data_IF_128814850901
#
_entry.id   IF_128814850901
#
_cell.length_a   1.000
_cell.length_b   1.000
_cell.length_c   1.000
_cell.angle_alpha   90.00
_cell.angle_beta   90.00
_cell.angle_gamma   90.00
#
_symmetry.space_group_name_H-M   'P 1'
#
loop_
_entity.id
_entity.type
_entity.pdbx_description
1 polymer ?
#
# COMPACT_ATOMS: atom_id res chain seq x y z
N UNK A 1 43.05 -42.78 -19.51
CA UNK A 1 42.17 -43.66 -19.58
C UNK A 1 41.00 -43.49 -19.29
N UNK A 2 39.79 -43.37 -20.33
CA UNK A 2 39.24 -44.46 -21.11
C UNK A 2 38.23 -45.07 -20.83
N UNK A 3 37.31 -45.75 -21.02
CA UNK A 3 36.57 -45.28 -22.16
C UNK A 3 35.09 -45.12 -21.84
N UNK A 4 34.02 -44.79 -22.52
CA UNK A 4 32.86 -44.72 -23.21
C UNK A 4 31.60 -44.80 -22.21
N UNK A 5 30.49 -44.55 -22.44
CA UNK A 5 29.98 -44.15 -23.28
C UNK A 5 29.08 -44.89 -24.29
N UNK A 6 27.77 -44.47 -24.67
CA UNK A 6 26.51 -44.70 -25.48
C UNK A 6 25.41 -44.16 -25.18
N UNK A 7 24.45 -44.02 -26.54
CA UNK A 7 23.58 -43.22 -26.45
C UNK A 7 22.10 -44.04 -27.56
N UNK A 8 20.96 -43.79 -27.15
CA UNK A 8 19.76 -43.89 -28.16
C UNK A 8 18.57 -43.62 -27.38
N UNK A 9 17.60 -43.08 -27.45
CA UNK A 9 16.83 -42.28 -28.64
C UNK A 9 15.92 -43.61 -29.28
N UNK A 10 14.32 -42.62 -29.46
CA UNK A 10 13.07 -42.75 -29.98
C UNK A 10 11.99 -43.59 -28.89
N UNK A 11 10.72 -44.16 -28.82
CA UNK A 11 9.81 -42.85 -29.93
C UNK A 11 9.02 -42.44 -29.11
N UNK A 12 8.08 -41.49 -29.28
CA UNK A 12 7.15 -41.25 -30.24
C UNK A 12 6.04 -42.81 -29.95
N UNK A 13 4.54 -41.92 -30.34
CA UNK A 13 3.38 -40.99 -30.56
C UNK A 13 2.31 -41.16 -29.87
N UNK A 14 1.48 -40.33 -29.64
CA UNK A 14 0.04 -40.26 -30.13
C UNK A 14 -0.67 -39.56 -28.76
N UNK A 15 -2.27 -38.46 -29.30
CA UNK A 15 -2.46 -37.66 -29.72
C UNK A 15 -4.02 -37.63 -29.51
N UNK A 16 -4.44 -35.87 -29.80
CA UNK A 16 -5.38 -35.89 -29.54
C UNK A 16 -6.94 -35.86 -28.61
N UNK A 17 -7.75 -34.75 -28.28
CA UNK A 17 -8.60 -34.95 -27.36
C UNK A 17 -9.01 -33.19 -26.78
N UNK A 18 -9.24 -32.52 -27.86
CA UNK A 18 -9.98 -31.73 -27.30
C UNK A 18 -11.23 -31.38 -27.47
N UNK A 19 -12.28 -30.85 -26.90
CA UNK A 19 -13.72 -30.20 -26.82
C UNK A 19 -14.65 -29.21 -25.81
N UNK A 20 -14.74 -28.28 -25.37
CA UNK A 20 -16.28 -27.88 -25.44
C UNK A 20 -16.75 -28.27 -23.89
N UNK A 21 -17.25 -27.26 -23.74
CA UNK A 21 -18.18 -26.96 -22.53
C UNK A 21 -19.54 -27.87 -22.55
N UNK A 22 -20.26 -27.78 -20.95
CA UNK A 22 -21.55 -28.20 -20.78
C UNK A 22 -22.02 -27.26 -19.36
N UNK A 23 -22.78 -26.44 -20.09
CA UNK A 23 -23.81 -26.12 -18.89
C UNK A 23 -24.72 -26.93 -18.08
N UNK A 24 -24.86 -26.99 -16.78
CA UNK A 24 -26.74 -28.02 -16.22
C UNK A 24 -26.70 -27.78 -14.82
N UNK A 25 -27.69 -26.80 -14.50
CA UNK A 25 -28.05 -26.87 -13.19
C UNK A 25 -28.79 -27.92 -12.67
N UNK A 26 -29.13 -28.40 -11.42
CA UNK A 26 -29.99 -29.16 -10.96
C UNK A 26 -31.01 -28.38 -10.43
N UNK A 27 -32.62 -28.40 -10.73
CA UNK A 27 -33.48 -28.39 -10.02
C UNK A 27 -34.37 -29.21 -9.41
N UNK A 28 -34.72 -28.68 -8.14
CA UNK A 28 -35.09 -29.22 -6.86
C UNK A 28 -36.35 -31.13 -7.76
N UNK A 29 -35.66 -31.79 -6.62
CA UNK A 29 -36.84 -33.01 -6.08
C UNK A 29 -37.19 -33.06 -5.10
N UNK A 30 -38.42 -33.06 -4.25
CA UNK A 30 -38.77 -32.84 -2.90
C UNK A 30 -39.36 -34.01 -2.50
N UNK A 31 -39.16 -34.72 -1.54
CA UNK A 31 -39.91 -35.94 -1.31
C UNK A 31 -40.43 -35.92 -0.10
N UNK A 32 -41.27 -36.88 0.63
CA UNK A 32 -42.42 -36.52 1.20
C UNK A 32 -42.60 -37.78 2.20
N UNK A 33 -42.77 -37.22 3.50
CA UNK A 33 -43.49 -38.11 4.14
C UNK A 33 -43.44 -37.45 5.84
N UNK A 34 -45.25 -36.90 5.95
CA UNK A 34 -46.35 -38.04 6.61
C UNK A 34 -46.19 -38.20 7.95
N UNK A 35 -46.79 -37.33 9.15
CA UNK A 35 -47.39 -37.53 10.09
C UNK A 35 -47.42 -36.35 11.08
N UNK A 36 -48.32 -35.87 11.15
CA UNK A 36 -49.81 -35.97 11.51
C UNK A 36 -50.73 -35.56 12.55
N UNK A 37 -52.07 -35.74 12.86
CA UNK A 37 -52.99 -35.65 13.17
C UNK A 37 -54.13 -34.34 13.26
N UNK A 38 -55.34 -34.21 13.38
CA UNK A 38 -56.31 -33.27 14.02
C UNK A 38 -56.53 -31.26 13.46
N UNK A 39 -57.88 -31.11 13.30
CA UNK A 39 -58.04 -29.81 12.88
C UNK A 39 -58.91 -28.89 13.96
N UNK A 40 -59.34 -27.78 13.51
CA UNK A 40 -60.31 -26.75 13.77
C UNK A 40 -60.96 -25.44 12.91
N UNK A 41 -61.93 -25.68 12.13
CA UNK A 41 -62.28 -24.22 12.23
C UNK A 41 -61.93 -23.21 11.39
N UNK A 42 -62.20 -22.50 10.39
CA UNK A 42 -61.88 -20.93 9.99
C UNK A 42 -62.53 -20.53 8.61
N UNK A 43 -63.68 -19.57 8.87
CA UNK A 43 -64.38 -18.89 7.47
C UNK A 43 -63.59 -17.65 7.43
N UNK A 44 -63.36 -17.13 5.98
CA UNK A 44 -64.13 -17.36 4.71
C UNK A 44 -64.01 -15.93 3.78
N UNK A 45 -64.07 -15.86 2.53
CA UNK A 45 -64.71 -14.53 1.73
C UNK A 45 -63.25 -13.56 1.20
N UNK A 46 -62.95 -13.78 -0.11
CA UNK A 46 -63.57 -12.98 -1.21
C UNK A 46 -63.54 -11.49 -1.26
N UNK A 47 -63.98 -10.60 -2.05
CA UNK A 47 -63.15 -10.63 -3.44
C UNK A 47 -61.82 -9.45 -3.65
N UNK A 48 -61.14 -9.98 -4.99
CA UNK A 48 -61.43 -9.42 -6.03
C UNK A 48 -61.35 -8.11 -6.61
N UNK A 49 -60.30 -7.44 -7.10
CA UNK A 49 -60.58 -6.71 -8.53
C UNK A 49 -58.83 -6.35 -9.20
N UNK A 50 -58.74 -6.20 -10.00
CA UNK A 50 -58.08 -5.31 -11.40
C UNK A 50 -57.21 -4.21 -11.14
N UNK A 51 -55.83 -4.32 -11.32
CA UNK A 51 -55.33 -4.05 -12.88
C UNK A 51 -55.74 -2.64 -13.28
N UNK A 52 -54.70 -1.90 -13.61
CA UNK A 52 -53.88 -1.77 -14.90
C UNK A 52 -52.34 -1.02 -15.16
N UNK A 53 -51.82 -1.45 -16.28
CA UNK A 53 -50.26 -1.59 -16.82
C UNK A 53 -49.87 -0.55 -17.22
N UNK A 54 -48.61 -0.07 -17.41
CA UNK A 54 -48.12 0.93 -18.42
C UNK A 54 -46.26 -0.13 -18.04
N UNK A 55 -45.65 -0.27 -19.18
CA UNK A 55 -44.12 -0.44 -18.82
C UNK A 55 -43.41 1.15 -19.12
N UNK A 56 -42.36 0.98 -18.58
CA UNK A 56 -40.90 1.66 -19.18
C UNK A 56 -39.56 0.55 -19.09
N UNK A 57 -38.89 0.37 -20.12
CA UNK A 57 -37.61 -0.16 -19.94
C UNK A 57 -36.44 1.20 -19.85
N UNK A 58 -35.46 0.74 -19.15
CA UNK A 58 -34.10 1.81 -19.16
C UNK A 58 -33.06 1.15 -18.36
N UNK A 59 -32.69 0.74 -19.38
CA UNK A 59 -30.52 0.03 -18.37
C UNK A 59 -29.76 1.34 -18.59
N UNK A 60 -28.79 1.60 -17.57
CA UNK A 60 -28.19 2.29 -17.64
C UNK A 60 -26.77 1.78 -17.55
N UNK A 61 -26.21 0.91 -18.13
CA UNK A 61 -24.90 0.63 -18.02
C UNK A 61 -23.43 1.99 -18.34
N UNK A 62 -22.67 1.95 -17.10
CA UNK A 62 -21.68 3.03 -16.86
C UNK A 62 -20.50 2.44 -17.35
N UNK A 63 -20.15 3.07 -18.85
CA UNK A 63 -18.55 2.34 -19.45
C UNK A 63 -17.99 3.53 -18.99
N UNK A 64 -17.21 3.73 -18.00
CA UNK A 64 -15.71 4.30 -18.01
C UNK A 64 -14.48 4.41 -18.69
N UNK A 65 -14.55 4.77 -19.47
CA UNK A 65 -13.51 5.33 -20.53
C UNK A 65 -12.80 6.08 -20.94
N UNK A 66 -12.03 7.07 -19.48
CA UNK A 66 -11.56 8.05 -20.18
C UNK A 66 -9.93 7.64 -20.43
N UNK A 67 -9.18 7.65 -22.04
CA UNK A 67 -8.39 7.37 -22.40
C UNK A 67 -8.09 9.20 -22.89
N UNK A 68 -6.37 9.32 -22.10
CA UNK A 68 -5.75 10.41 -22.40
C UNK A 68 -5.09 10.75 -23.43
N UNK A 69 -5.51 11.64 -24.53
CA UNK A 69 -4.65 11.75 -25.91
C UNK A 69 -4.94 13.49 -25.87
N UNK A 70 -3.60 14.06 -25.62
CA UNK A 70 -3.27 15.64 -25.89
C UNK A 70 -2.91 15.51 -27.95
N UNK A 71 -3.26 16.53 -28.61
CA UNK A 71 -2.76 17.01 -29.23
C UNK A 71 -2.95 18.25 -30.35
N UNK A 72 -2.34 19.28 -30.11
CA UNK A 72 -2.98 20.58 -30.78
C UNK A 72 -2.49 20.94 -32.11
N UNK A 73 -3.15 21.30 -33.43
CA UNK A 73 -2.31 21.29 -34.85
C UNK A 73 -3.16 22.03 -35.68
N UNK A 74 -2.78 23.30 -36.17
CA UNK A 74 -3.29 23.35 -37.61
C UNK A 74 -4.94 24.32 -37.43
N UNK A 75 -4.35 26.00 -37.49
CA UNK A 75 -5.58 26.98 -38.14
C UNK A 75 -6.15 26.40 -39.07
N UNK A 76 -7.64 27.05 -39.32
CA UNK A 76 -8.62 27.36 -40.62
C UNK A 76 -9.31 28.60 -40.07
N UNK A 77 -9.72 29.30 -40.81
CA UNK A 77 -10.53 30.40 -40.48
C UNK A 77 -12.01 30.52 -41.18
N UNK A 78 -12.88 31.18 -40.72
CA UNK A 78 -14.23 31.50 -41.14
C UNK A 78 -15.26 32.68 -40.30
N UNK A 79 -16.12 33.36 -41.50
CA UNK A 79 -16.68 34.29 -40.95
C UNK A 79 -18.40 33.54 -41.22
N UNK A 80 -19.35 34.61 -40.32
CA UNK A 80 -19.87 35.78 -39.91
C UNK A 80 -21.27 35.77 -39.25
N UNK A 81 -21.55 36.64 -38.29
CA UNK A 81 -21.54 37.50 -37.06
C UNK A 81 -21.58 36.93 -35.96
N UNK A 82 -21.64 38.09 -35.00
CA UNK A 82 -22.20 37.85 -33.45
C UNK A 82 -23.29 38.56 -33.74
N UNK A 83 -24.06 38.17 -32.64
CA UNK A 83 -24.74 39.21 -31.60
C UNK A 83 -24.99 39.05 -29.85
N UNK A 84 -25.31 40.06 -29.36
CA UNK A 84 -25.15 39.87 -27.73
C UNK A 84 -24.22 38.99 -26.92
N UNK A 85 -23.88 39.97 -26.21
CA UNK A 85 -22.82 39.62 -25.12
C UNK A 85 -23.34 39.39 -23.61
N UNK A 86 -22.91 37.61 -23.22
CA UNK A 86 -22.62 37.11 -22.19
C UNK A 86 -21.59 37.34 -21.56
N UNK A 87 -21.17 37.73 -20.03
CA UNK A 87 -19.75 37.98 -19.91
C UNK A 87 -19.80 36.33 -19.24
N UNK A 88 -18.79 35.77 -20.06
CA UNK A 88 -18.35 34.36 -19.74
C UNK A 88 -16.78 34.61 -18.50
N UNK A 89 -17.12 34.16 -17.87
CA UNK A 89 -16.35 33.91 -17.11
C UNK A 89 -16.13 32.76 -17.23
N UNK A 90 -14.11 33.28 -17.27
CA UNK A 90 -13.55 32.52 -17.31
C UNK A 90 -12.61 31.98 -16.24
N UNK A 91 -13.64 30.93 -15.86
CA UNK A 91 -13.23 29.99 -14.65
C UNK A 91 -12.26 29.51 -15.42
N UNK A 92 -10.73 29.65 -15.04
CA UNK A 92 -10.17 28.70 -14.76
C UNK A 92 -10.47 27.28 -14.44
N UNK A 93 -10.08 26.49 -14.88
CA UNK A 93 -10.44 24.83 -14.35
C UNK A 93 -9.31 24.76 -12.68
N UNK A 94 -9.29 25.90 -11.82
CA UNK A 94 -8.54 25.51 -10.64
C UNK A 94 -8.36 23.88 -10.39
N UNK A 95 -7.11 23.18 -10.65
CA UNK A 95 -7.23 21.93 -10.17
C UNK A 95 -7.36 21.86 -8.70
N UNK A 96 -8.53 21.42 -8.13
CA UNK A 96 -8.91 21.19 -6.59
C UNK A 96 -7.96 20.55 -6.32
N UNK A 97 -7.33 21.13 -4.68
CA UNK A 97 -6.39 20.08 -4.30
C UNK A 97 -7.20 19.00 -3.48
N UNK A 98 -8.17 18.01 -4.24
CA UNK A 98 -8.74 17.09 -3.47
C UNK A 98 -7.71 16.15 -3.59
N UNK A 99 -8.06 15.09 -2.58
CA UNK A 99 -7.07 14.27 -2.11
C UNK A 99 -6.77 13.06 -3.48
N UNK A 100 -7.93 12.96 -4.19
CA UNK A 100 -8.17 11.67 -5.09
C UNK A 100 -7.11 12.29 -6.25
N UNK A 101 -6.87 13.55 -6.63
CA UNK A 101 -6.09 13.95 -7.41
C UNK A 101 -4.63 13.71 -7.15
N UNK A 102 -4.46 14.24 -5.92
CA UNK A 102 -3.00 13.95 -5.86
C UNK A 102 -1.75 13.20 -6.18
N UNK A 103 -1.04 13.02 -7.07
CA UNK A 103 0.18 12.30 -6.93
C UNK A 103 0.64 11.37 -6.22
N UNK A 104 1.23 10.07 -6.47
CA UNK A 104 1.85 9.78 -5.02
C UNK A 104 3.25 11.07 -4.69
N UNK A 105 3.27 10.83 -3.69
CA UNK A 105 4.91 11.29 -2.99
C UNK A 105 5.47 10.05 -3.00
N UNK A 106 6.56 9.86 -3.78
CA UNK A 106 7.93 9.01 -3.71
C UNK A 106 8.40 9.31 -2.45
N UNK A 107 8.62 10.33 -1.97
CA UNK A 107 9.74 10.40 -0.58
C UNK A 107 8.61 10.12 0.60
N UNK A 108 7.38 9.58 0.17
CA UNK A 108 6.55 8.99 1.35
C UNK A 108 6.26 7.61 1.63
N UNK A 109 7.26 6.96 0.61
CA UNK A 109 7.43 5.44 0.78
C UNK A 109 8.00 4.72 2.18
N UNK A 110 7.92 3.69 2.82
CA UNK A 110 8.86 3.44 3.58
C UNK A 110 10.22 3.09 3.03
N UNK A 111 9.90 2.53 2.13
CA UNK A 111 11.21 1.91 1.16
C UNK A 111 11.76 3.70 1.42
N UNK A 112 11.74 4.87 1.03
CA UNK A 112 12.38 6.28 0.45
C UNK A 112 12.77 6.66 1.47
N UNK A 113 11.69 6.58 2.99
CA UNK A 113 11.88 7.16 4.45
C UNK A 113 13.37 6.33 4.81
N UNK A 114 13.50 4.76 4.85
CA UNK A 114 14.14 3.79 5.42
C UNK A 114 15.79 4.25 4.29
N UNK A 115 15.50 4.48 3.29
CA UNK A 115 16.93 5.16 2.51
C UNK A 115 17.57 6.23 3.11
N UNK A 116 16.66 7.17 3.46
CA UNK A 116 17.17 8.55 3.78
C UNK A 116 17.52 8.82 5.06
N UNK A 117 16.98 8.04 5.81
CA UNK A 117 16.86 7.85 7.60
C UNK A 117 18.41 6.62 7.30
N UNK A 118 18.38 5.75 6.52
CA UNK A 118 20.30 5.22 6.54
C UNK A 118 21.34 6.44 6.55
N UNK A 119 21.26 7.18 5.15
CA UNK A 119 21.78 8.34 4.73
C UNK A 119 21.83 9.19 6.26
N UNK A 120 20.83 9.37 7.09
CA UNK A 120 21.29 10.47 8.18
C UNK A 120 21.78 9.71 8.97
N UNK A 121 21.45 9.32 8.91
CA UNK A 121 22.19 7.69 10.46
C UNK A 121 23.41 7.25 10.24
N UNK A 122 24.36 7.36 8.95
CA UNK A 122 25.36 7.71 8.97
C UNK A 122 26.05 8.75 8.81
N UNK A 123 25.67 9.75 9.32
CA UNK A 123 26.23 11.05 9.96
C UNK A 123 26.36 11.06 11.04
N UNK A 124 25.52 10.06 11.93
CA UNK A 124 25.93 9.95 13.85
C UNK A 124 27.10 9.66 13.87
N UNK A 125 28.12 10.36 14.46
CA UNK A 125 29.15 9.76 14.89
C UNK A 125 29.20 8.41 15.90
N UNK A 126 30.24 7.75 15.18
CA UNK A 126 29.76 6.49 16.22
C UNK A 126 29.08 5.05 15.93
N UNK A 127 27.57 5.80 14.60
CA UNK A 127 26.91 4.89 13.89
C UNK A 127 27.06 4.08 12.59
N UNK A 128 28.26 3.78 12.50
CA UNK A 128 28.35 3.54 10.93
C UNK A 128 28.84 1.55 11.66
N UNK A 129 29.35 1.59 12.71
CA UNK A 129 29.67 0.11 13.35
C UNK A 129 28.25 -0.81 13.04
N UNK A 130 27.02 0.02 13.67
CA UNK A 130 26.06 -0.86 14.05
C UNK A 130 25.65 -1.50 12.46
N UNK A 131 25.93 -0.92 11.65
CA UNK A 131 25.37 -1.33 10.01
C UNK A 131 26.11 -2.56 9.78
N UNK A 132 27.58 -2.26 9.86
CA UNK A 132 28.54 -3.39 9.55
C UNK A 132 28.45 -4.48 10.67
N UNK A 133 28.33 -4.17 11.96
CA UNK A 133 27.40 -5.68 12.63
C UNK A 133 25.98 -5.87 12.55
N UNK A 134 25.67 -5.54 11.60
CA UNK A 134 24.32 -5.84 10.63
C UNK A 134 24.12 -6.83 9.74
N UNK A 135 24.92 -6.09 8.79
CA UNK A 135 25.67 -7.29 7.52
C UNK A 135 25.83 -8.23 8.47
N UNK A 136 26.73 -8.66 9.01
CA UNK A 136 28.11 -9.77 9.09
C UNK A 136 27.25 -11.23 9.70
N UNK A 137 26.13 -11.29 10.08
CA UNK A 137 24.98 -12.11 10.16
C UNK A 137 24.63 -13.21 9.22
N UNK A 138 24.89 -14.49 9.39
CA UNK A 138 24.51 -15.81 8.40
C UNK A 138 22.49 -15.81 7.84
N UNK A 139 22.81 -14.99 7.23
CA UNK A 139 21.41 -14.46 6.63
C UNK A 139 21.03 -14.72 4.95
N UNK A 140 20.09 -14.49 4.42
CA UNK A 140 19.70 -14.76 2.55
C UNK A 140 20.21 -13.68 1.84
N UNK A 141 20.76 -13.77 0.86
CA UNK A 141 20.47 -12.81 -0.09
C UNK A 141 19.17 -11.93 -0.46
N UNK A 142 18.13 -12.89 -0.21
CA UNK A 142 16.61 -12.06 -0.79
C UNK A 142 16.21 -11.29 0.14
N UNK A 143 16.71 -11.15 1.66
CA UNK A 143 16.11 -10.03 2.28
C UNK A 143 17.58 -8.77 2.56
N UNK A 144 17.83 -8.62 1.51
CA UNK A 144 19.00 -7.32 1.41
C UNK A 144 18.50 -5.95 0.87
N UNK A 145 17.06 -5.62 1.32
CA UNK A 145 16.42 -4.63 1.30
C UNK A 145 16.41 -4.00 2.61
N UNK A 146 16.74 -2.17 1.82
CA UNK A 146 16.89 -1.16 2.86
C UNK A 146 15.87 -0.91 4.53
N UNK A 147 14.95 -1.77 3.99
CA UNK A 147 13.95 -1.47 5.06
C UNK A 147 13.76 -2.87 6.30
N UNK A 148 14.29 -3.90 5.74
CA UNK A 148 14.47 -5.16 6.66
C UNK A 148 15.71 -4.40 7.22
N UNK A 149 16.77 -4.54 6.57
CA UNK A 149 17.97 -4.04 7.20
C UNK A 149 18.13 -3.36 8.10
N UNK A 150 18.10 -1.93 8.01
CA UNK A 150 17.77 -1.18 8.99
C UNK A 150 16.65 -1.28 10.07
N UNK A 151 15.63 -2.15 9.74
CA UNK A 151 14.77 -2.83 11.34
C UNK A 151 15.67 -3.46 12.06
N UNK A 152 15.93 -4.64 11.09
CA UNK A 152 16.88 -5.20 12.09
C UNK A 152 18.31 -4.57 12.78
N UNK A 153 18.80 -3.76 12.48
CA UNK A 153 19.84 -3.11 12.95
C UNK A 153 19.04 -2.07 14.52
N UNK A 154 18.29 -2.05 14.26
CA UNK A 154 17.65 -0.78 15.13
C UNK A 154 17.14 -2.03 16.02
N UNK A 155 16.51 -3.13 16.03
CA UNK A 155 16.13 -4.15 17.20
C UNK A 155 17.50 -4.58 17.96
N UNK A 156 18.41 -4.21 17.30
CA UNK A 156 19.54 -4.63 18.67
C UNK A 156 19.22 -3.61 19.43
N UNK A 157 19.16 -2.38 19.49
CA UNK A 157 18.39 -1.69 21.06
C UNK A 157 19.96 -0.67 20.89
N UNK A 158 21.04 -1.58 20.67
CA UNK A 158 22.21 -0.62 20.61
C UNK A 158 22.55 0.65 19.67
N UNK A 159 22.09 0.83 18.77
CA UNK A 159 21.66 1.85 17.48
C UNK A 159 21.67 2.98 18.45
N UNK A 160 20.12 2.86 19.09
CA UNK A 160 18.99 3.79 19.50
C UNK A 160 19.94 4.50 20.90
N UNK A 161 20.86 3.66 21.33
CA UNK A 161 21.56 4.49 22.42
C UNK A 161 22.72 4.98 22.13
N UNK A 162 22.96 4.79 21.29
CA UNK A 162 24.49 5.87 20.29
C UNK A 162 23.65 6.46 20.03
N UNK A 163 22.60 6.72 19.07
CA UNK A 163 21.95 7.81 18.66
C UNK A 163 21.73 8.91 19.88
N UNK A 164 20.75 8.86 20.76
CA UNK A 164 20.36 9.53 21.57
C UNK A 164 21.66 9.93 22.25
N UNK A 165 22.82 9.07 22.64
CA UNK A 165 24.23 9.73 23.96
C UNK A 165 24.45 10.84 22.36
N UNK A 166 25.03 10.65 20.97
CA UNK A 166 24.83 11.86 20.40
C UNK A 166 24.65 13.20 20.64
N UNK A 167 23.30 13.42 21.28
CA UNK A 167 22.51 14.82 21.56
C UNK A 167 23.49 15.27 22.84
N UNK A 168 24.44 14.84 23.23
CA UNK A 168 24.63 15.08 24.58
C UNK A 168 23.76 15.67 25.36
N UNK A 169 23.05 14.34 26.14
CA UNK A 169 22.45 15.11 27.21
C UNK A 169 22.76 15.43 28.60
N UNK A 170 22.19 15.43 29.64
CA UNK A 170 22.60 15.76 30.79
C UNK A 170 22.68 14.73 31.46
N UNK A 171 22.48 13.24 31.42
CA UNK A 171 22.48 12.21 31.59
C UNK A 171 22.36 10.94 30.65
N UNK A 172 23.88 10.67 30.05
CA UNK A 172 24.12 9.86 28.96
C UNK A 172 23.31 8.51 29.55
N UNK A 173 22.29 7.56 28.16
CA UNK A 173 22.20 6.53 28.44
C UNK A 173 22.98 5.34 28.41
N UNK A 174 23.72 4.42 29.81
CA UNK A 174 24.53 3.38 29.81
C UNK A 174 24.31 2.56 28.68
N UNK A 175 25.33 2.25 27.91
CA UNK A 175 25.66 0.78 27.18
C UNK A 175 25.28 -0.29 27.85
N UNK A 176 24.60 -1.14 27.20
CA UNK A 176 23.94 -2.41 28.01
C UNK A 176 25.15 -3.08 28.57
N UNK A 177 25.41 -3.43 29.62
CA UNK A 177 25.96 -4.55 30.13
C UNK A 177 26.04 -5.84 29.34
N UNK A 178 27.40 -6.09 28.81
CA UNK A 178 28.02 -7.42 28.04
C UNK A 178 27.51 -8.33 28.75
N UNK A 179 27.06 -8.59 30.07
CA UNK A 179 26.87 -9.72 30.62
C UNK A 179 25.21 -10.13 30.63
N UNK A 180 24.56 -9.35 30.07
CA UNK A 180 22.94 -9.56 29.69
C UNK A 180 22.96 -10.47 27.92
N UNK A 181 21.86 -11.14 28.52
CA UNK A 181 21.53 -11.92 26.97
C UNK A 181 20.84 -10.93 26.18
N UNK A 182 21.03 -11.09 25.08
CA UNK A 182 20.66 -10.06 23.91
C UNK A 182 19.37 -9.40 23.72
N UNK A 183 18.55 -10.64 23.55
CA UNK A 183 16.33 -9.81 23.84
C UNK A 183 16.30 -9.56 25.18
N UNK A 184 16.88 -9.53 25.71
CA UNK A 184 16.81 -9.11 27.17
C UNK A 184 17.64 -7.20 27.60
N UNK A 185 18.96 -7.26 26.85
CA UNK A 185 19.79 -6.64 26.38
C UNK A 185 19.06 -5.45 25.58
N UNK A 186 18.73 -5.85 24.39
CA UNK A 186 18.13 -4.81 23.66
C UNK A 186 17.00 -4.46 24.03
N UNK A 187 15.97 -5.10 24.32
CA UNK A 187 14.55 -4.41 24.87
C UNK A 187 14.71 -3.78 26.04
N UNK A 188 15.37 -3.89 26.96
CA UNK A 188 16.02 -2.73 28.14
C UNK A 188 16.67 -1.59 26.90
N UNK A 189 17.36 -1.65 25.82
CA UNK A 189 18.18 -0.38 25.33
C UNK A 189 17.27 0.27 24.66
N UNK A 190 16.00 -0.01 24.51
CA UNK A 190 15.46 0.47 23.45
C UNK A 190 14.23 1.15 24.73
N UNK A 191 13.56 0.41 25.75
CA UNK A 191 12.83 0.99 26.48
C UNK A 191 13.59 2.40 27.80
N UNK A 192 14.86 2.20 27.52
CA UNK A 192 15.53 3.28 28.21
C UNK A 192 15.69 4.73 26.99
N UNK A 193 16.12 4.35 26.01
CA UNK A 193 15.69 5.48 24.63
C UNK A 193 14.14 6.16 24.55
N UNK A 194 13.15 5.12 24.41
CA UNK A 194 12.20 5.62 24.56
C UNK A 194 11.60 6.40 25.75
N UNK A 195 11.95 6.11 27.30
CA UNK A 195 11.77 7.03 28.27
C UNK A 195 12.35 8.16 28.15
N UNK A 196 13.84 8.10 27.38
CA UNK A 196 14.76 9.35 27.64
C UNK A 196 14.07 10.62 26.47
N UNK A 197 13.14 10.01 25.57
CA UNK A 197 12.96 10.67 24.65
C UNK A 197 11.83 11.18 24.98
N UNK A 198 10.79 10.95 25.78
CA UNK A 198 9.56 11.41 26.78
C UNK A 198 10.34 12.45 27.43
N UNK A 199 11.21 12.38 28.04
CA UNK A 199 11.82 13.05 29.14
C UNK A 199 12.66 13.99 28.98
N UNK A 200 13.38 14.13 27.85
CA UNK A 200 14.52 15.27 27.78
C UNK A 200 14.17 15.95 26.51
N UNK A 201 13.30 15.19 25.53
CA UNK A 201 12.76 15.64 23.80
C UNK A 201 11.44 16.10 23.92
N UNK A 202 10.85 15.94 25.17
CA UNK A 202 9.44 16.05 25.51
C UNK A 202 8.28 15.61 24.74
N UNK A 203 8.68 14.51 23.61
CA UNK A 203 7.69 13.71 22.90
C UNK A 203 6.86 13.21 23.77
N UNK A 204 5.45 13.67 23.28
CA UNK A 204 4.04 13.14 23.80
C UNK A 204 3.85 11.63 24.28
N UNK A 205 3.70 11.11 24.88
CA UNK A 205 3.66 9.62 25.25
C UNK A 205 2.62 9.07 24.00
N UNK A 206 2.06 9.74 23.53
CA UNK A 206 1.24 9.36 21.97
C UNK A 206 1.95 8.82 20.76
N UNK A 207 3.13 9.58 20.62
CA UNK A 207 3.90 9.83 19.14
C UNK A 207 5.03 9.09 19.72
N UNK A 208 5.66 8.43 21.04
CA UNK A 208 6.66 7.92 20.90
C UNK A 208 5.96 6.33 20.10
N UNK A 209 7.04 5.24 20.22
CA UNK A 209 6.70 3.73 19.78
C UNK A 209 6.79 3.00 21.06
N UNK A 210 6.75 2.10 21.40
CA UNK A 210 6.31 0.59 21.80
C UNK A 210 7.58 -0.32 22.00
N UNK A 211 7.73 -1.04 22.88
CA UNK A 211 8.47 -2.26 22.45
C UNK A 211 7.97 -2.76 21.66
N UNK A 212 6.27 -3.24 21.06
CA UNK A 212 5.90 -3.91 20.31
C UNK A 212 6.17 -3.38 19.11
N UNK A 213 6.28 -2.24 18.63
CA UNK A 213 6.17 -1.63 17.39
C UNK A 213 7.42 -1.36 16.76
N UNK A 214 8.59 -1.66 17.37
CA UNK A 214 10.13 -2.24 17.01
C UNK A 214 10.27 -4.40 16.98
N UNK A 215 9.70 -4.39 17.94
CA UNK A 215 10.22 -5.72 18.25
C UNK A 215 8.87 -6.79 17.68
N UNK A 216 7.75 -6.57 17.07
CA UNK A 216 6.77 -6.79 16.57
C UNK A 216 7.19 -7.15 15.00
N UNK A 217 5.71 -7.47 14.17
CA UNK A 217 5.91 -7.68 13.17
C UNK A 217 5.15 -6.81 12.11
N UNK A 218 5.16 -5.85 12.47
CA UNK A 218 4.16 -4.45 11.64
C UNK A 218 4.60 -3.62 11.22
N UNK A 219 4.59 -3.14 10.32
CA UNK A 219 5.24 -2.20 9.08
C UNK A 219 4.50 -0.72 9.89
N UNK A 220 3.31 -0.40 10.52
CA UNK A 220 2.89 0.06 11.01
C UNK A 220 3.29 0.82 12.27
N UNK A 221 3.74 -0.34 13.07
CA UNK A 221 4.56 0.23 14.16
C UNK A 221 6.27 0.56 13.77
N UNK A 222 6.79 0.03 12.55
CA UNK A 222 7.87 0.88 12.04
C UNK A 222 8.15 1.89 11.50
N UNK A 223 6.83 2.29 11.06
CA UNK A 223 6.86 3.80 10.41
C UNK A 223 7.24 4.64 11.66
N UNK A 224 5.87 4.28 13.09
CA UNK A 224 6.38 5.15 13.84
C UNK A 224 7.68 5.26 14.32
N UNK A 225 8.31 3.83 14.82
CA UNK A 225 9.78 4.08 14.89
C UNK A 225 10.31 5.01 14.21
N UNK A 226 10.41 5.07 12.75
CA UNK A 226 11.36 5.86 11.91
C UNK A 226 10.98 7.36 12.13
N UNK A 227 9.40 7.84 12.54
CA UNK A 227 9.38 9.08 12.57
C UNK A 227 9.72 10.00 14.00
N UNK A 228 9.47 8.69 15.23
CA UNK A 228 10.69 9.33 16.49
C UNK A 228 11.78 9.45 16.25
N UNK A 229 12.89 8.56 15.27
CA UNK A 229 14.80 8.29 14.90
C UNK A 229 14.13 9.48 14.27
N UNK A 230 13.75 10.45 12.99
CA UNK A 230 14.08 10.99 12.54
C UNK A 230 13.67 12.74 13.02
N UNK A 231 12.42 12.64 14.13
CA UNK A 231 12.81 13.67 15.35
C UNK A 231 13.73 13.73 16.14
N UNK A 232 14.33 12.63 16.30
CA UNK A 232 15.62 12.68 17.16
C UNK A 232 16.99 13.41 16.44
N UNK A 233 16.81 12.73 15.29
CA UNK A 233 17.98 12.84 14.04
C UNK A 233 17.84 14.53 13.78
N UNK A 234 16.94 15.26 13.59
CA UNK A 234 16.25 16.59 13.65
C UNK A 234 16.87 17.53 14.38
N UNK A 235 16.49 16.98 16.18
CA UNK A 235 17.43 18.07 16.98
C UNK A 235 18.98 17.58 17.47
N UNK A 236 19.44 16.59 16.25
CA UNK A 236 20.85 16.27 16.26
C UNK A 236 21.51 17.67 15.47
N UNK A 237 20.63 17.46 13.98
CA UNK A 237 20.58 18.52 12.93
C UNK A 237 21.19 20.00 13.68
N UNK A 238 19.70 20.25 14.17
CA UNK A 238 19.41 21.78 14.84
C UNK A 238 20.55 21.97 16.28
N UNK A 239 21.11 21.11 16.64
CA UNK A 239 22.22 21.21 17.71
C UNK A 239 23.82 20.93 16.95
N UNK A 240 24.01 20.76 15.50
CA UNK A 240 24.78 20.91 14.70
C UNK A 240 25.96 19.75 15.19
N UNK A 241 25.26 18.36 15.68
CA UNK A 241 26.21 17.21 16.30
C UNK A 241 26.23 15.98 15.31
N UNK A 242 25.63 16.33 13.83
CA UNK A 242 25.83 15.59 12.79
C UNK A 242 26.94 15.64 12.27
N UNK A 243 27.53 14.70 11.53
CA UNK A 243 28.78 14.87 10.79
C UNK A 243 28.23 15.58 9.25
N UNK A 244 28.94 16.70 9.16
CA UNK A 244 28.96 17.47 7.66
C UNK A 244 28.80 16.59 6.47
N UNK A 245 28.22 16.24 5.58
CA UNK A 245 28.63 15.37 4.28
C UNK A 245 29.62 15.70 4.10
N UNK A 246 30.92 14.81 3.64
CA UNK A 246 32.01 15.64 2.88
C UNK A 246 31.21 15.13 1.20
N UNK A 247 31.67 16.40 1.00
CA UNK A 247 31.14 16.44 -1.04
C UNK A 247 31.85 15.43 -1.44
N UNK A 248 32.25 14.49 -1.06
CA UNK A 248 32.97 13.22 -2.14
C UNK A 248 31.96 13.38 -3.84
N UNK A 249 32.65 14.03 -4.49
CA UNK A 249 32.08 14.00 -5.69
C UNK A 249 30.84 13.12 -6.87
N UNK A 250 29.85 13.38 -5.58
CA UNK A 250 28.57 12.67 -6.52
C UNK A 250 27.87 12.89 -8.10
N UNK A 251 28.98 12.95 -8.76
CA UNK A 251 28.50 12.69 -10.37
C UNK A 251 27.54 12.17 -10.85
N UNK A 252 26.56 13.10 -10.32
CA UNK A 252 24.94 13.16 -10.88
C UNK A 252 25.39 13.02 -12.46
N UNK A 253 24.74 11.42 -12.75
CA UNK A 253 24.85 11.10 -14.19
C UNK A 253 23.88 11.78 -14.94
N UNK A 254 23.80 13.11 -14.93
CA UNK A 254 22.49 13.80 -15.53
C UNK A 254 21.94 13.59 -16.94
N UNK A 255 20.83 12.86 -16.81
CA UNK A 255 20.64 11.86 -17.84
C UNK A 255 19.66 13.11 -18.65
N UNK A 256 20.31 13.36 -19.91
CA UNK A 256 20.29 14.25 -21.22
C UNK A 256 18.60 14.56 -20.94
N UNK A 257 17.98 15.75 -21.02
CA UNK A 257 16.98 16.06 -21.20
C UNK A 257 16.54 15.98 -22.54
N UNK A 258 15.77 15.48 -23.21
CA UNK A 258 15.33 14.65 -24.71
C UNK A 258 15.33 13.02 -25.28
N UNK A 259 16.16 11.93 -24.10
CA UNK A 259 15.68 10.59 -24.29
C UNK A 259 14.41 10.61 -24.06
N UNK A 260 13.96 9.83 -24.86
CA UNK A 260 12.28 9.25 -24.84
C UNK A 260 12.25 8.49 -24.70
N UNK A 261 11.63 8.24 -23.08
CA UNK A 261 11.57 7.04 -22.15
C UNK A 261 10.84 5.95 -23.03
N UNK A 262 11.87 4.48 -22.96
CA UNK A 262 11.37 3.64 -23.20
C UNK A 262 10.11 2.97 -23.29
N UNK A 263 9.11 2.22 -23.62
CA UNK A 263 7.44 1.53 -23.35
C UNK A 263 7.85 0.93 -21.83
N UNK A 264 9.11 -0.03 -21.91
CA UNK A 264 9.60 -0.58 -20.63
C UNK A 264 9.74 0.28 -19.70
N UNK A 265 10.57 1.17 -19.58
CA UNK A 265 10.69 2.47 -18.82
C UNK A 265 9.14 3.06 -18.43
N UNK A 266 8.26 3.59 -19.45
CA UNK A 266 6.97 4.28 -18.92
C UNK A 266 5.99 3.37 -18.44
N UNK A 267 6.07 1.67 -18.63
CA UNK A 267 5.47 0.73 -17.62
C UNK A 267 6.34 0.44 -16.39
N UNK A 268 7.23 0.51 -16.03
CA UNK A 268 8.03 0.66 -14.76
C UNK A 268 7.35 1.26 -13.70
N UNK A 269 7.72 2.75 -14.45
CA UNK A 269 7.07 4.00 -14.12
C UNK A 269 5.55 3.82 -13.13
N UNK A 270 4.81 3.44 -14.49
CA UNK A 270 3.73 3.44 -14.53
C UNK A 270 2.80 2.27 -13.13
N UNK A 271 3.55 0.99 -12.78
CA UNK A 271 3.65 0.12 -12.14
C UNK A 271 3.85 0.86 -10.73
N UNK A 272 5.11 1.32 -10.21
CA UNK A 272 5.57 1.55 -9.52
C UNK A 272 5.29 3.17 -8.65
N UNK A 273 4.45 4.30 -9.66
CA UNK A 273 3.98 5.74 -9.12
C UNK A 273 2.39 4.83 -8.90
N UNK A 274 1.96 3.95 -9.57
CA UNK A 274 0.55 3.88 -9.24
C UNK A 274 0.42 2.95 -7.48
N UNK A 275 1.33 2.46 -7.65
CA UNK A 275 1.52 1.45 -6.42
C UNK A 275 1.62 2.07 -4.98
N UNK A 276 2.78 3.34 -5.34
CA UNK A 276 2.82 4.15 -4.25
C UNK A 276 1.66 5.08 -4.14
N UNK A 277 0.67 5.58 -5.08
CA UNK A 277 -0.60 6.73 -5.05
C UNK A 277 -1.38 4.98 -4.29
N UNK A 278 -1.72 3.98 -4.37
CA UNK A 278 -2.70 3.23 -4.10
C UNK A 278 -2.00 3.08 -2.31
N UNK A 279 -0.91 2.87 -2.25
CA UNK A 279 -0.71 2.63 -0.63
C UNK A 279 -0.78 3.95 0.07
N UNK A 280 -0.08 5.07 -0.66
CA UNK A 280 -0.55 6.15 0.38
C UNK A 280 -1.74 6.54 0.19
N UNK A 281 -3.33 6.10 -0.48
CA UNK A 281 -4.27 5.87 -0.25
C UNK A 281 -4.78 5.12 0.44
N UNK A 282 -4.41 4.10 0.73
CA UNK A 282 -4.80 3.21 2.40
C UNK A 282 -4.28 4.03 3.21
N UNK A 283 -3.01 4.82 3.50
CA UNK A 283 -2.57 4.70 4.78
C UNK A 283 -3.63 6.56 4.98
N UNK A 284 -4.12 7.31 3.87
CA UNK A 284 -5.13 8.07 4.09
C UNK A 284 -6.38 7.36 4.89
N UNK A 285 -7.28 6.42 4.52
CA UNK A 285 -8.11 5.54 5.01
C UNK A 285 -8.07 4.83 6.35
N UNK A 286 -6.60 4.61 6.66
CA UNK A 286 -5.98 4.24 7.95
C UNK A 286 -6.84 5.21 9.00
N UNK A 287 -5.98 6.55 8.40
CA UNK A 287 -5.80 7.27 9.59
C UNK A 287 -7.02 8.25 9.45
N UNK A 288 -7.91 7.72 9.08
CA UNK A 288 -9.75 8.19 9.31
C UNK A 288 -9.90 7.36 9.74
N UNK A 289 -9.61 6.17 9.69
CA UNK A 289 -10.12 5.03 10.81
C UNK A 289 -9.30 5.65 12.53
N UNK A 290 -8.17 5.81 12.34
CA UNK A 290 -7.52 6.19 13.45
C UNK A 290 -8.26 7.26 14.41
N UNK A 291 -8.22 7.88 13.08
CA UNK A 291 -9.30 9.48 13.55
C UNK A 291 -10.61 9.24 14.35
N UNK A 292 -11.18 8.66 13.58
CA UNK A 292 -12.69 8.34 14.61
C UNK A 292 -12.78 7.27 15.64
N UNK A 293 -12.05 6.48 15.88
CA UNK A 293 -11.32 5.87 16.49
C UNK A 293 -10.90 6.49 18.15
N UNK A 294 -9.61 6.87 17.63
CA UNK A 294 -9.49 8.24 18.92
C UNK A 294 -10.33 8.96 19.14
N UNK A 295 -11.32 9.87 18.14
CA UNK A 295 -11.79 10.65 18.95
C UNK A 295 -13.49 9.64 19.07
N UNK A 296 -13.76 8.90 19.05
CA UNK A 296 -14.77 7.71 19.53
C UNK A 296 -16.17 8.63 18.58
N UNK A 297 -16.37 8.73 17.42
CA UNK A 297 -17.23 9.21 16.67
C UNK A 297 -18.15 7.93 16.25
N UNK A 298 -18.04 6.75 16.16
CA UNK A 298 -18.74 5.64 16.22
C UNK A 298 -18.26 4.37 17.51
N UNK A 299 -18.88 3.74 17.73
CA UNK A 299 -18.48 2.68 18.61
C UNK A 299 -17.97 1.80 17.06
N UNK A 300 -16.47 1.01 18.28
CA UNK A 300 -15.30 0.51 17.36
C UNK A 300 -15.77 -0.69 16.74
N UNK A 301 -17.31 -1.69 16.93
CA UNK A 301 -17.98 -2.66 16.05
C UNK A 301 -18.36 -2.17 14.51
N UNK A 302 -18.62 -0.75 14.62
CA UNK A 302 -19.09 0.00 13.59
C UNK A 302 -17.85 0.16 13.03
N UNK A 303 -16.91 0.62 13.62
CA UNK A 303 -15.67 1.36 12.64
C UNK A 303 -15.08 -0.29 11.46
N UNK A 304 -15.17 -1.59 12.63
CA UNK A 304 -14.68 -2.71 12.14
C UNK A 304 -15.51 -3.04 11.22
N UNK A 305 -16.85 -2.86 11.32
CA UNK A 305 -17.42 -3.09 10.16
C UNK A 305 -17.38 -2.24 8.67
N UNK A 306 -16.97 -1.15 8.79
CA UNK A 306 -16.70 -0.14 7.92
C UNK A 306 -15.46 -0.57 7.17
N UNK A 307 -14.42 -0.60 8.44
CA UNK A 307 -13.39 -0.41 7.44
C UNK A 307 -12.30 -2.08 7.57
N UNK A 308 -13.10 -2.92 7.97
CA UNK A 308 -12.96 -4.37 7.35
C UNK A 308 -11.22 -4.89 8.00
N UNK A 309 -10.86 -5.45 7.34
CA UNK A 309 -9.10 -5.72 7.66
C UNK A 309 -8.04 -5.06 7.44
N UNK A 310 -8.47 -3.53 6.60
CA UNK A 310 -7.84 -2.64 6.34
C UNK A 310 -6.24 -2.97 6.51
N UNK A 311 -6.10 -2.48 7.97
CA UNK A 311 -4.89 -2.84 8.32
C UNK A 311 -3.93 -3.99 7.80
N UNK A 312 -4.49 -5.27 7.94
CA UNK A 312 -3.55 -6.04 7.30
C UNK A 312 -3.14 -6.18 6.08
N UNK A 313 -4.51 -5.03 5.10
CA UNK A 313 -3.97 -4.64 3.72
C UNK A 313 -3.15 -3.87 3.20
N UNK A 314 -3.00 -2.70 4.52
CA UNK A 314 -2.06 -1.52 4.42
C UNK A 314 -0.39 -2.35 4.73
N UNK A 315 -0.43 -3.25 5.32
CA UNK A 315 0.21 -3.72 6.12
C UNK A 315 1.57 -4.72 4.63
N UNK A 316 0.56 -5.29 4.56
CA UNK A 316 0.75 -6.20 3.06
C UNK A 316 1.02 -5.44 2.01
N UNK A 317 0.25 -4.40 1.71
CA UNK A 317 1.17 -3.61 0.46
C UNK A 317 1.90 -2.68 0.57
N UNK A 318 2.54 -2.10 2.17
CA UNK A 318 3.65 -1.96 1.98
C UNK A 318 4.58 -2.37 1.67
N UNK A 319 4.80 -3.81 2.41
CA UNK A 319 5.58 -4.65 2.13
C UNK A 319 6.29 -5.22 0.56
N UNK A 320 4.61 -5.14 0.37
CA UNK A 320 4.85 -5.52 -1.28
C UNK A 320 5.20 -4.13 -2.18
N UNK A 321 4.95 -3.12 -1.83
CA UNK A 321 5.68 -1.44 -2.22
C UNK A 321 7.06 -2.04 -1.74
N UNK A 322 7.61 -1.98 -0.97
CA UNK A 322 8.85 -2.17 -0.36
C UNK A 322 9.69 -2.96 -1.64
N UNK A 323 9.44 -4.16 -1.59
CA UNK A 323 10.41 -5.20 -2.67
C UNK A 323 9.92 -4.78 -4.36
N UNK A 324 8.61 -4.13 -4.76
CA UNK A 324 8.82 -3.80 -5.80
C UNK A 324 9.61 -2.48 -5.91
N UNK A 325 9.76 -1.36 -5.03
CA UNK A 325 10.81 -0.53 -4.91
C UNK A 325 12.42 -0.96 -5.18
N UNK A 326 12.72 -2.38 -4.28
CA UNK A 326 13.46 -2.78 -4.06
C UNK A 326 13.76 -3.41 -5.49
N UNK A 327 12.89 -4.09 -6.30
CA UNK A 327 13.59 -4.27 -7.60
C UNK A 327 13.42 -3.39 -8.53
N UNK A 328 13.25 -1.57 -8.84
CA UNK A 328 13.19 -0.55 -8.90
C UNK A 328 14.47 -0.07 -9.25
N UNK A 329 15.19 0.03 -7.84
CA UNK A 329 16.49 0.34 -7.31
C UNK A 329 17.69 -1.07 -7.92
N UNK A 330 17.74 -2.11 -8.49
CA UNK A 330 18.23 -2.81 -8.99
C UNK A 330 18.66 -2.23 -10.65
N UNK A 331 20.32 -2.50 -11.29
CA UNK A 331 20.35 -2.49 -12.55
C UNK A 331 19.01 -3.25 -13.26
N UNK A 332 18.72 -2.73 -14.47
CA UNK A 332 17.92 -3.21 -15.45
C UNK A 332 17.87 -4.31 -15.99
N UNK A 333 18.80 -4.39 -16.37
CA UNK A 333 19.30 -6.19 -16.34
C UNK A 333 19.21 -7.54 -15.14
N UNK A 334 18.87 -6.84 -13.83
CA UNK A 334 18.22 -7.69 -12.79
C UNK A 334 17.23 -7.56 -12.37
N UNK A 335 16.34 -6.66 -13.01
CA UNK A 335 14.85 -6.13 -12.69
C UNK A 335 14.43 -7.53 -12.98
N UNK A 336 13.92 -8.59 -11.53
CA UNK A 336 12.49 -9.46 -12.00
C UNK A 336 11.31 -8.94 -11.54
N UNK A 337 10.81 -8.18 -12.14
CA UNK A 337 9.47 -7.88 -11.94
C UNK A 337 8.19 -8.99 -11.60
N UNK A 338 8.84 -9.80 -12.06
CA UNK A 338 7.20 -11.23 -11.88
C UNK A 338 7.48 -11.80 -10.34
N UNK A 339 8.93 -11.93 -9.64
CA UNK A 339 9.15 -12.35 -8.89
C UNK A 339 8.47 -11.80 -7.71
N UNK A 340 8.13 -10.56 -7.49
CA UNK A 340 7.57 -10.28 -6.08
C UNK A 340 5.81 -10.22 -6.27
N UNK A 341 5.35 -10.57 -7.63
CA UNK A 341 4.36 -11.48 -7.37
C UNK A 341 4.01 -12.91 -7.06
N UNK A 342 5.10 -13.32 -7.66
CA UNK A 342 4.96 -15.14 -7.32
C UNK A 342 5.54 -15.15 -6.09
N UNK A 343 6.17 -14.24 -5.34
CA UNK A 343 6.61 -14.29 -3.75
C UNK A 343 5.41 -14.33 -2.90
N UNK A 344 4.43 -13.38 -3.31
CA UNK A 344 3.43 -13.31 -2.36
C UNK A 344 2.09 -13.46 -3.35
N UNK A 345 1.99 -14.27 -3.90
CA UNK A 345 0.95 -14.99 -4.66
C UNK A 345 -0.22 -15.65 -3.51
N UNK A 346 0.36 -16.30 -2.64
CA UNK A 346 -0.59 -16.58 -1.08
C UNK A 346 -0.90 -15.30 -0.40
N UNK A 347 -0.16 -14.28 -0.42
CA UNK A 347 -0.53 -13.49 0.85
C UNK A 347 -1.41 -12.51 0.06
N UNK A 348 -2.20 -12.30 -1.29
CA UNK A 348 -3.36 -11.54 -1.71
C UNK A 348 -4.42 -12.06 -0.98
N UNK A 349 -4.56 -13.42 -0.68
CA UNK A 349 -6.01 -13.99 -0.01
C UNK A 349 -6.29 -13.22 1.11
N UNK A 350 -5.80 -12.26 1.55
CA UNK A 350 -6.43 -11.09 2.80
C UNK A 350 -7.39 -10.22 2.00
N UNK A 351 -7.16 -10.16 0.50
CA UNK A 351 -8.19 -9.35 0.02
C UNK A 351 -9.69 -10.12 0.26
N UNK A 352 -9.81 -11.57 0.34
CA UNK A 352 -11.37 -12.12 -0.13
C UNK A 352 -12.44 -11.44 0.89
N UNK A 353 -11.84 -11.74 2.47
CA UNK A 353 -12.70 -11.18 3.59
C UNK A 353 -12.79 -9.31 3.40
N UNK A 354 -11.95 -8.26 2.71
CA UNK A 354 -12.58 -7.75 2.13
C UNK A 354 -13.91 -7.04 1.25
N UNK A 355 -13.28 -8.31 -0.19
CA UNK A 355 -14.17 -8.47 -1.39
C UNK A 355 -15.66 -8.83 -0.81
N UNK A 356 -15.81 -9.76 -0.05
CA UNK A 356 -16.80 -9.98 0.27
C UNK A 356 -18.00 -9.75 1.06
N UNK A 357 -17.31 -8.97 2.01
CA UNK A 357 -17.91 -7.95 3.23
C UNK A 357 -18.07 -6.62 2.43
N UNK A 358 -17.52 -5.78 1.35
CA UNK A 358 -17.36 -4.34 0.97
C UNK A 358 -19.06 -3.99 0.91
N UNK A 359 -19.65 -4.26 0.23
CA UNK A 359 -21.19 -4.08 0.41
C UNK A 359 -21.75 -3.44 1.40
N UNK A 360 -21.55 -4.45 2.15
CA UNK A 360 -22.04 -4.06 3.91
C UNK A 360 -21.70 -3.08 4.53
N UNK A 361 -19.83 -3.02 4.07
CA UNK A 361 -19.43 -1.89 4.52
C UNK A 361 -19.50 -0.37 4.28
N UNK A 362 -19.76 -0.11 2.82
CA UNK A 362 -20.09 0.72 2.33
C UNK A 362 -21.52 1.57 2.53
N UNK A 363 -22.82 0.68 2.84
CA UNK A 363 -24.00 0.64 3.41
C UNK A 363 -23.72 1.37 4.96
N UNK A 364 -22.80 0.83 5.75
CA UNK A 364 -22.64 0.94 7.19
C UNK A 364 -22.07 2.39 6.94
N UNK A 365 -21.23 2.29 6.44
CA UNK A 365 -20.66 3.64 6.01
C UNK A 365 -21.30 5.01 4.98
N UNK A 366 -22.16 4.95 4.90
CA UNK A 366 -23.43 5.86 4.20
C UNK A 366 -24.44 6.06 5.55
N UNK A 367 -24.85 5.01 6.53
CA UNK A 367 -25.47 5.35 6.97
C UNK A 367 -25.02 5.83 8.87
N UNK A 368 -23.59 6.17 8.65
CA UNK A 368 -22.87 6.98 9.47
C UNK A 368 -22.49 8.09 9.07
N UNK A 369 -22.83 8.43 7.59
CA UNK A 369 -21.66 9.54 6.71
C UNK A 369 -21.92 10.64 8.06
N UNK A 370 -22.88 11.29 8.35
CA UNK A 370 -23.28 12.36 9.03
C UNK A 370 -22.65 12.62 10.18
N UNK A 371 -22.04 11.16 11.29
CA UNK A 371 -20.62 11.73 12.25
C UNK A 371 -19.82 11.11 11.52
N UNK A 372 -19.03 10.50 10.56
CA UNK A 372 -17.90 10.39 9.90
C UNK A 372 -17.10 11.89 9.34
N UNK A 373 -17.97 12.78 8.91
CA UNK A 373 -17.73 14.01 9.13
C UNK A 373 -17.35 14.67 9.46
N UNK A 374 -17.21 14.35 10.77
CA UNK A 374 -16.70 14.64 12.29
C UNK A 374 -15.54 14.65 12.48
N UNK A 375 -14.92 13.79 11.50
CA UNK A 375 -13.71 13.61 12.14
C UNK A 375 -12.35 14.51 11.64
N UNK A 376 -12.99 15.60 10.33
CA UNK A 376 -12.76 16.81 9.97
C UNK A 376 -11.16 16.33 9.05
N UNK A 377 -11.33 15.22 8.59
CA UNK A 377 -10.21 14.38 7.68
C UNK A 377 -10.83 14.44 5.86
N UNK A 378 -9.64 14.87 4.81
CA UNK A 378 -9.74 15.25 3.50
C UNK A 378 -10.41 13.98 2.98
N UNK A 379 -10.79 12.60 3.19
CA UNK A 379 -11.53 11.61 2.60
C UNK A 379 -12.85 11.58 2.62
N UNK A 380 -13.09 12.86 3.78
CA UNK A 380 -14.49 12.75 3.89
C UNK A 380 -15.15 14.12 3.41
N UNK A 381 -14.75 14.83 2.60
CA UNK A 381 -15.08 15.42 2.31
C UNK A 381 -16.79 15.47 1.32
N UNK A 382 -17.16 14.62 0.93
CA UNK A 382 -18.55 13.71 0.30
C UNK A 382 -18.24 12.41 0.29
N UNK A 383 -19.38 11.80 0.47
CA UNK A 383 -19.78 10.05 0.81
C UNK A 383 -18.76 9.56 -0.74
N UNK A 384 -19.19 9.88 -1.68
CA UNK A 384 -18.33 9.31 -2.77
C UNK A 384 -16.70 9.47 -3.26
N UNK A 385 -16.46 10.30 -2.19
CA UNK A 385 -14.67 10.32 -1.91
C UNK A 385 -14.59 9.12 -0.98
N UNK A 386 -15.40 8.90 -0.39
CA UNK A 386 -15.24 7.92 0.75
C UNK A 386 -15.28 6.80 0.44
N UNK A 387 -16.76 6.50 -0.17
CA UNK A 387 -16.86 5.19 -0.62
C UNK A 387 -15.87 5.13 -2.29
N UNK A 388 -15.32 5.96 -2.81
CA UNK A 388 -13.96 5.56 -3.71
C UNK A 388 -13.40 5.58 -3.20
N UNK A 389 -12.61 5.71 -2.26
CA UNK A 389 -11.64 5.58 -1.11
C UNK A 389 -11.39 3.61 -0.78
N UNK A 390 -12.88 3.66 0.05
CA UNK A 390 -13.35 1.93 0.62
C UNK A 390 -13.45 1.06 -0.88
N UNK A 391 -13.19 1.24 -1.87
CA UNK A 391 -13.30 0.65 -3.48
C UNK A 391 -12.01 0.18 -3.56
N UNK A 392 -10.86 1.08 -3.48
CA UNK A 392 -9.33 1.19 -3.64
C UNK A 392 -8.86 -0.39 -3.84
N UNK A 393 -8.85 -1.02 -2.85
CA UNK A 393 -8.44 -2.02 -2.54
C UNK A 393 -8.91 -3.52 -3.62
N UNK A 394 -10.15 -3.26 -4.04
CA UNK A 394 -10.95 -3.90 -4.83
C UNK A 394 -10.45 -3.60 -6.54
N UNK A 395 -10.20 -2.34 -6.36
CA UNK A 395 -9.83 -1.72 -7.88
C UNK A 395 -8.38 -1.81 -8.24
N UNK A 396 -7.50 -1.98 -7.48
CA UNK A 396 -6.07 -2.49 -7.56
C UNK A 396 -5.88 -4.18 -7.82
N UNK A 397 -6.47 -5.04 -7.25
CA UNK A 397 -6.51 -6.11 -7.42
C UNK A 397 -6.56 -6.50 -8.69
N UNK A 398 -7.62 -5.83 -9.62
CA UNK A 398 -8.22 -6.34 -10.92
C UNK A 398 -7.07 -5.24 -11.91
N UNK A 399 -6.26 -4.93 -11.32
CA UNK A 399 -5.43 -3.57 -12.11
C UNK A 399 -4.18 -4.85 -12.52
N UNK A 400 -3.56 -5.39 -11.61
CA UNK A 400 -2.43 -6.34 -11.66
C UNK A 400 -2.59 -7.20 -12.38
N UNK A 401 -3.28 -8.27 -13.03
CA UNK A 401 -3.09 -9.17 -14.22
C UNK A 401 -3.42 -8.28 -15.28
N UNK A 402 -3.36 -6.72 -15.47
CA UNK A 402 -3.27 -5.84 -16.64
C UNK A 402 -1.66 -5.33 -16.87
N UNK A 403 -1.12 -4.58 -15.56
CA UNK A 403 0.38 -4.19 -15.11
C UNK A 403 1.15 -5.08 -15.32
N UNK A 404 0.53 -6.45 -15.75
CA UNK A 404 1.93 -7.68 -16.43
C UNK A 404 0.91 -8.55 -17.47
N UNK A 405 -0.01 -8.58 -18.15
CA UNK A 405 -0.36 -9.35 -19.42
C UNK A 405 0.16 -8.43 -20.47
N UNK A 406 -0.08 -6.82 -20.68
CA UNK A 406 0.68 -6.07 -21.39
C UNK A 406 2.21 -6.02 -21.89
N UNK A 407 2.65 -6.94 -20.69
CA UNK A 407 4.00 -7.61 -21.13
C UNK A 407 4.37 -8.58 -21.43
N UNK A 408 3.48 -9.31 -22.07
CA UNK A 408 3.54 -10.82 -23.26
C UNK A 408 3.96 -10.45 -24.19
N UNK A 409 4.28 -9.10 -25.04
CA UNK A 409 4.66 -9.07 -26.29
C UNK A 409 5.97 -9.55 -26.30
N UNK A 410 6.75 -10.48 -26.99
CA UNK A 410 8.11 -11.17 -26.83
C UNK A 410 8.96 -10.37 -27.39
N UNK A 411 9.47 -9.47 -27.14
CA UNK A 411 9.87 -8.04 -26.91
C UNK A 411 10.00 -7.44 -25.93
N UNK A 412 9.34 -7.71 -25.38
CA UNK A 412 9.23 -6.63 -23.93
C UNK A 412 8.58 -7.17 -22.96
N UNK A 413 8.96 -8.59 -22.48
CA UNK A 413 9.14 -9.13 -20.92
C UNK A 413 9.65 -8.20 -20.11
N UNK A 414 8.83 -7.99 -19.27
CA UNK A 414 8.81 -7.39 -17.87
C UNK A 414 8.88 -8.29 -16.85
N UNK A 415 8.11 -9.30 -17.12
CA UNK A 415 8.18 -10.56 -16.49
C UNK A 415 9.04 -11.51 -17.24
N UNK A 416 10.37 -11.47 -16.60
CA UNK A 416 11.14 -12.70 -16.67
C UNK A 416 10.48 -13.56 -15.51
N UNK A 417 11.12 -15.01 -15.80
CA UNK A 417 10.54 -15.60 -14.63
C UNK A 417 11.59 -16.75 -13.90
#
# INVERSE_FOLDING_TARGET
MSSGGVAIRLAQSQSHGSLLRTNTAPVFNSNRSEEGNRPATGLSQTMSHNSRSTQLTGSTAFTASSTTSLNPSSTSASLVPAPLAMPVQGGNVIATNNIINQRADASRSLYQICVNLRQRLAQVPGFNGHFVDSDDEDEAEEDMDPVSSLWRCLRKGTPLVTLYNTLQPAEHLPLPDTRMAEPKKSKMATFKFVEACMKDLHIPPGDVFALSDLFGDDTTGFVKVTQVINIVLDVAEQRGLLLTPQAEDTSESATAPGSKMSYRQHVVRELVDTERKYVQDLENLHELKKTIEQKGIIAGDVVHDIFLNINAILDFQRRFLIKIETTNSQPVDKQEWGLPFRNYEEAFNIYQTFIANQRKAATIAKDNFDKITTADHPVVVDFNTLDGFLLKPMQRLVKYPLLLKVHHAPACAIARY
#
